data_IF_250350302659
#
_entry.id   IF_250350302659
#
_cell.length_a   1.000
_cell.length_b   1.000
_cell.length_c   1.000
_cell.angle_alpha   90.00
_cell.angle_beta   90.00
_cell.angle_gamma   90.00
#
_symmetry.space_group_name_H-M   'P 1'
#
loop_
_entity.id
_entity.type
_entity.pdbx_description
1 polymer ?
#
# COMPACT_ATOMS: atom_id res chain seq x y z
N UNK A 1 11.82 11.77 -15.20
CA UNK A 1 12.27 10.72 -15.01
C UNK A 1 11.30 9.37 -14.85
N UNK A 2 11.32 8.65 -15.76
CA UNK A 2 10.04 7.74 -15.71
C UNK A 2 9.87 7.18 -14.43
N UNK A 3 8.55 7.11 -13.72
CA UNK A 3 7.87 6.41 -12.12
C UNK A 3 8.44 5.12 -12.25
N UNK A 4 8.52 4.43 -13.35
CA UNK A 4 9.21 3.14 -13.47
C UNK A 4 10.64 2.66 -13.40
N UNK A 5 11.46 3.55 -13.19
CA UNK A 5 12.55 3.26 -12.98
C UNK A 5 12.75 3.65 -11.71
N UNK A 6 12.26 4.79 -10.78
CA UNK A 6 12.24 5.00 -9.71
C UNK A 6 11.73 3.85 -8.68
N UNK A 7 10.42 3.21 -9.04
CA UNK A 7 9.78 2.41 -8.43
C UNK A 7 11.00 1.10 -8.62
N UNK A 8 11.63 0.46 -9.40
CA UNK A 8 12.26 -0.36 -9.60
C UNK A 8 13.77 0.30 -8.87
N UNK A 9 14.48 1.41 -8.54
CA UNK A 9 15.38 1.40 -7.50
C UNK A 9 15.03 0.98 -6.47
N UNK A 10 13.60 1.49 -5.57
CA UNK A 10 13.13 1.35 -4.59
C UNK A 10 12.66 -0.04 -4.15
N UNK A 11 12.35 -0.53 -5.08
CA UNK A 11 12.24 -2.58 -4.70
C UNK A 11 13.99 -3.12 -5.13
N UNK A 12 14.26 -2.94 -5.40
CA UNK A 12 15.41 -2.96 -5.49
C UNK A 12 16.21 -2.69 -3.80
N UNK A 13 16.22 -1.44 -3.56
CA UNK A 13 16.57 -1.24 -1.89
C UNK A 13 16.05 -1.73 -0.84
N UNK A 14 14.73 -2.47 -1.17
CA UNK A 14 14.27 -2.81 -0.26
C UNK A 14 13.67 -4.50 -0.45
N UNK A 15 15.18 -4.71 -1.35
CA UNK A 15 15.82 -6.36 -1.50
C UNK A 15 14.63 -7.40 -1.89
N UNK A 16 13.49 -6.89 -2.88
CA UNK A 16 12.65 -7.65 -3.52
C UNK A 16 12.74 -8.87 -4.13
N UNK A 17 12.27 -9.86 -3.94
CA UNK A 17 12.66 -11.41 -4.62
C UNK A 17 12.27 -11.54 -6.38
N UNK A 18 10.68 -10.75 -6.32
CA UNK A 18 9.85 -10.44 -7.57
C UNK A 18 10.18 -9.06 -8.11
N UNK A 19 11.73 -8.60 -8.34
CA UNK A 19 11.60 -7.07 -8.84
C UNK A 19 9.87 -6.80 -10.31
N UNK A 20 10.31 -7.97 -10.48
CA UNK A 20 9.88 -7.08 -12.44
C UNK A 20 8.23 -7.26 -12.49
N UNK A 21 7.73 -8.39 -11.17
CA UNK A 21 6.24 -8.90 -11.01
C UNK A 21 5.71 -7.95 -10.29
N UNK A 22 6.37 -7.54 -9.20
CA UNK A 22 6.26 -6.29 -8.10
C UNK A 22 6.45 -5.18 -8.51
N UNK A 23 7.30 -4.66 -9.44
CA UNK A 23 7.05 -3.07 -10.59
C UNK A 23 5.97 -2.84 -11.38
N UNK A 24 5.44 -3.95 -11.88
CA UNK A 24 4.22 -3.93 -12.53
C UNK A 24 3.29 -3.91 -12.21
N UNK A 25 3.38 -4.30 -11.12
CA UNK A 25 1.98 -4.18 -10.14
C UNK A 25 1.65 -3.21 -9.44
N UNK A 26 3.02 -2.01 -9.16
CA UNK A 26 3.09 -1.31 -8.17
C UNK A 26 3.34 0.06 -9.72
N UNK A 27 3.47 0.08 -10.47
CA UNK A 27 3.55 1.40 -11.85
C UNK A 27 1.96 0.85 -12.21
N UNK A 28 1.12 -0.43 -11.98
CA UNK A 28 -0.57 -0.39 -12.37
C UNK A 28 -1.48 0.35 -11.40
N UNK A 29 -0.82 0.30 -9.87
CA UNK A 29 -1.47 1.13 -8.82
C UNK A 29 -1.39 2.46 -9.46
N UNK A 30 0.17 3.23 -9.21
CA UNK A 30 0.90 4.69 -9.91
C UNK A 30 -0.02 5.10 -10.71
N UNK A 31 -0.29 4.13 -11.96
CA UNK A 31 -1.07 4.79 -13.17
C UNK A 31 -2.36 5.29 -13.04
N UNK A 32 -3.03 4.29 -11.69
CA UNK A 32 -4.67 4.67 -11.45
C UNK A 32 -4.59 6.30 -10.19
N UNK A 33 -3.62 6.37 -9.33
CA UNK A 33 -3.29 6.65 -8.51
C UNK A 33 -2.52 7.57 -7.97
N UNK A 34 -2.78 8.21 -8.40
CA UNK A 34 -1.77 9.77 -8.95
C UNK A 34 -0.85 10.35 -7.87
N UNK A 35 -1.89 10.06 -6.54
CA UNK A 35 -1.52 10.90 -5.65
C UNK A 35 -0.67 10.41 -4.45
N UNK A 36 -0.65 9.12 -5.02
CA UNK A 36 0.14 7.83 -4.26
C UNK A 36 2.52 8.58 -4.81
N UNK A 37 2.87 7.95 -4.23
CA UNK A 37 4.47 7.69 -4.17
C UNK A 37 4.92 6.69 -4.20
N UNK A 38 5.74 6.24 -4.91
CA UNK A 38 6.77 5.08 -4.05
C UNK A 38 8.04 5.91 -3.88
N UNK A 39 8.38 4.50 -2.42
CA UNK A 39 9.54 5.15 -2.24
C UNK A 39 9.88 4.10 -1.27
N UNK A 40 11.42 4.15 -0.09
CA UNK A 40 11.54 3.01 0.76
C UNK A 40 11.30 3.74 2.19
N UNK A 41 11.04 2.97 3.41
CA UNK A 41 11.28 3.64 4.89
C UNK A 41 11.87 2.00 5.51
N UNK A 42 11.99 2.31 6.71
CA UNK A 42 12.29 1.91 7.56
C UNK A 42 11.06 1.26 8.51
N UNK A 43 10.98 -0.50 8.34
CA UNK A 43 9.58 -0.67 8.79
C UNK A 43 9.69 -1.70 9.63
N UNK A 44 9.22 -1.70 11.17
CA UNK A 44 8.91 -3.06 11.79
C UNK A 44 7.72 -4.06 11.46
N UNK A 45 8.54 -4.98 10.60
CA UNK A 45 6.97 -6.54 10.22
C UNK A 45 6.50 -6.90 11.19
N UNK A 46 5.27 -7.29 11.02
CA UNK A 46 4.83 -8.71 12.02
C UNK A 46 5.02 -9.75 12.75
N UNK A 47 6.60 -9.45 11.84
CA UNK A 47 7.64 -10.54 12.70
C UNK A 47 8.59 -10.36 13.49
N UNK A 48 8.56 -9.00 14.08
CA UNK A 48 9.32 -7.85 14.64
C UNK A 48 10.78 -7.67 14.32
N UNK A 49 11.00 -7.77 12.98
CA UNK A 49 12.23 -7.77 12.59
C UNK A 49 11.84 -6.04 11.80
N UNK A 50 12.69 -5.02 12.22
CA UNK A 50 12.87 -3.96 11.31
C UNK A 50 14.08 -4.13 10.00
N UNK A 51 13.05 -3.44 8.62
CA UNK A 51 13.84 -3.77 7.24
C UNK A 51 13.85 -2.66 6.61
N UNK A 52 14.60 -1.81 5.65
CA UNK A 52 14.12 -1.53 4.75
C UNK A 52 13.18 -2.17 3.85
N UNK A 53 11.91 -0.98 3.60
CA UNK A 53 10.54 -1.85 3.39
C UNK A 53 10.57 -1.00 1.70
N UNK A 54 9.34 -1.24 0.86
CA UNK A 54 9.23 -0.48 -0.61
C UNK A 54 7.39 0.22 0.65
N UNK A 55 7.66 1.13 -0.09
CA UNK A 55 6.18 1.85 0.47
C UNK A 55 5.65 2.59 -0.69
N UNK A 56 4.53 2.48 -0.92
CA UNK A 56 3.35 3.45 -1.51
C UNK A 56 3.15 4.57 -0.26
N UNK A 57 3.18 5.94 -0.48
CA UNK A 57 2.59 6.50 0.27
C UNK A 57 1.93 7.81 -0.50
N UNK A 58 0.94 8.45 0.17
CA UNK A 58 0.33 9.18 -0.05
C UNK A 58 -1.66 9.81 0.22
N UNK A 59 -2.61 9.98 -0.77
CA UNK A 59 -3.48 9.68 -0.84
C UNK A 59 -4.57 8.49 -1.76
N UNK A 60 -5.87 8.28 -1.73
CA UNK A 60 -6.79 7.87 -2.19
C UNK A 60 -8.24 8.26 -2.13
N UNK A 61 -8.91 8.50 -3.29
CA UNK A 61 -10.20 8.63 -2.80
C UNK A 61 -10.98 7.69 -2.73
N UNK A 62 -11.50 8.49 -1.85
CA UNK A 62 -12.81 7.33 -0.53
C UNK A 62 -14.18 8.38 -0.97
N UNK A 63 -15.78 7.18 -1.68
CA UNK A 63 -16.19 8.05 -1.63
C UNK A 63 -17.53 7.81 -0.41
N UNK A 64 -18.04 8.82 0.45
CA UNK A 64 -18.66 8.11 1.49
C UNK A 64 -19.93 9.43 1.53
N UNK A 65 -21.34 8.32 1.76
CA UNK A 65 -22.37 9.27 1.85
C UNK A 65 -22.61 10.09 0.83
N UNK A 66 -21.89 10.27 -0.80
CA UNK A 66 -21.95 11.17 -1.38
C UNK A 66 -20.79 12.03 -1.68
N UNK A 67 -20.44 12.50 -0.79
CA UNK A 67 -19.01 12.87 -0.75
C UNK A 67 -17.58 12.12 -1.05
N UNK A 68 -16.79 12.62 -1.86
CA UNK A 68 -15.53 12.19 -1.75
C UNK A 68 -14.33 12.69 -0.98
N UNK A 69 -13.34 11.71 -0.47
CA UNK A 69 -12.73 11.76 0.74
C UNK A 69 -11.05 11.67 0.37
N UNK A 70 -10.35 12.02 0.23
CA UNK A 70 -8.98 12.04 0.17
C UNK A 70 -7.78 11.36 1.56
N UNK A 71 -8.08 10.29 1.35
CA UNK A 71 -7.72 9.63 2.40
C UNK A 71 -6.39 9.49 2.37
N UNK A 72 -5.48 9.78 3.55
CA UNK A 72 -4.03 9.23 3.14
C UNK A 72 -3.52 7.71 3.62
N UNK A 73 -3.25 7.19 3.33
CA UNK A 73 -2.50 5.93 2.96
C UNK A 73 -1.02 5.52 2.82
N UNK A 74 -0.27 4.81 3.80
CA UNK A 74 0.50 4.34 3.72
C UNK A 74 0.59 2.52 3.37
N UNK A 75 1.24 1.65 2.02
CA UNK A 75 1.45 0.12 1.85
C UNK A 75 2.74 0.18 2.01
N UNK A 76 2.90 -0.74 2.88
CA UNK A 76 4.60 -1.39 2.58
C UNK A 76 4.52 -2.83 1.88
N UNK A 77 5.07 -3.28 1.56
CA UNK A 77 5.05 -4.06 0.39
C UNK A 77 6.08 -5.76 1.43
N UNK A 78 6.09 -6.75 1.68
CA UNK A 78 6.98 -7.96 1.68
C UNK A 78 8.22 -8.12 0.90
N UNK A 79 9.10 -8.63 1.42
CA UNK A 79 10.21 -8.86 -0.45
C UNK A 79 9.86 -9.94 -1.21
N UNK A 80 8.67 -10.82 -0.87
CA UNK A 80 7.77 -11.88 -1.49
C UNK A 80 6.85 -11.02 -2.66
N UNK A 81 6.52 -9.67 -1.88
CA UNK A 81 5.07 -9.08 -3.18
C UNK A 81 5.42 -9.35 -4.92
N UNK A 82 4.41 -9.54 -5.47
CA UNK A 82 3.42 -9.39 -5.07
C UNK A 82 2.60 -11.26 -4.74
N UNK A 83 3.37 -12.07 -4.25
CA UNK A 83 2.77 -13.53 -3.62
C UNK A 83 2.30 -13.31 -2.26
N UNK A 84 2.41 -12.12 -1.52
CA UNK A 84 2.23 -12.55 0.19
C UNK A 84 1.64 -10.70 -0.07
N UNK A 85 0.48 -10.58 0.72
CA UNK A 85 -0.56 -9.32 0.82
C UNK A 85 0.26 -8.36 1.25
N UNK A 86 0.25 -7.21 0.93
CA UNK A 86 0.97 -6.05 1.69
C UNK A 86 0.28 -5.54 3.07
N UNK A 87 1.04 -4.36 3.42
CA UNK A 87 0.67 -4.22 4.69
C UNK A 87 -0.20 -2.97 4.56
N UNK A 88 -0.86 -2.38 5.05
CA UNK A 88 -1.34 -1.15 5.02
C UNK A 88 -1.99 -0.55 5.88
N UNK A 89 -1.74 0.91 6.00
CA UNK A 89 -2.15 1.77 7.18
C UNK A 89 -2.91 3.53 6.67
N UNK A 90 -3.72 3.54 7.49
CA UNK A 90 -4.83 4.74 6.80
C UNK A 90 -3.62 5.52 8.11
N UNK A 91 -3.42 6.74 7.78
CA UNK A 91 -2.42 8.11 8.34
C UNK A 91 -3.42 9.47 8.23
N UNK A 92 -4.19 9.36 9.95
CA UNK A 92 -5.40 10.19 9.43
C UNK A 92 -3.88 11.76 9.38
N UNK A 93 -4.12 13.31 9.05
CA UNK A 93 -3.76 14.26 9.04
C UNK A 93 -4.39 14.88 10.86
N UNK A 94 -3.41 15.90 10.95
CA UNK A 94 -3.36 16.31 12.20
C UNK A 94 -5.25 17.09 12.61
N UNK A 95 -5.93 16.97 11.33
CA UNK A 95 -7.10 17.17 11.77
C UNK A 95 -8.21 16.08 11.20
N UNK A 96 -7.83 14.93 11.30
CA UNK A 96 -8.44 13.49 11.46
C UNK A 96 -8.63 12.31 12.22
N UNK A 97 -9.59 11.77 12.88
CA UNK A 97 -9.59 10.97 13.93
C UNK A 97 -9.57 9.66 13.16
N UNK A 98 -9.05 8.86 13.55
CA UNK A 98 -9.30 7.37 12.98
C UNK A 98 -10.42 7.02 13.73
N UNK A 99 -11.79 6.22 12.82
CA UNK A 99 -12.61 5.97 13.59
C UNK A 99 -12.34 4.01 13.55
N UNK A 100 -12.17 3.61 14.86
CA UNK A 100 -11.90 2.29 14.29
C UNK A 100 -13.06 1.14 13.96
N UNK A 101 -12.93 0.18 13.19
CA UNK A 101 -13.99 -0.26 12.54
C UNK A 101 -13.59 -1.81 12.48
N UNK A 102 -14.43 -2.78 11.76
CA UNK A 102 -13.87 -3.93 11.16
C UNK A 102 -12.52 -3.87 10.66
N UNK A 103 -12.35 -2.77 9.77
CA UNK A 103 -11.63 -2.64 8.81
C UNK A 103 -10.34 -2.11 9.27
N UNK A 104 -10.34 -1.07 10.23
CA UNK A 104 -9.49 -0.25 10.84
C UNK A 104 -9.05 -0.58 12.08
N UNK A 105 -8.07 -0.98 12.64
CA UNK A 105 -8.13 -0.74 14.11
C UNK A 105 -7.28 0.83 14.39
N UNK A 106 -6.81 1.15 15.83
CA UNK A 106 -7.08 2.43 16.69
C UNK A 106 -5.09 2.72 16.29
N UNK A 107 -4.39 1.94 15.33
CA UNK A 107 -2.94 2.48 14.96
C UNK A 107 -3.16 2.78 13.56
N UNK A 108 -4.40 2.84 13.03
CA UNK A 108 -4.80 3.05 11.09
C UNK A 108 -4.54 1.79 10.36
N UNK A 109 -4.03 0.52 11.48
CA UNK A 109 -3.59 -0.71 10.70
C UNK A 109 -4.84 -1.12 9.70
N UNK A 110 -4.89 -1.41 8.29
CA UNK A 110 -6.05 -1.87 7.54
C UNK A 110 -6.26 -3.48 7.45
N UNK A 111 -7.49 -4.12 7.44
CA UNK A 111 -7.98 -5.41 8.05
C UNK A 111 -9.03 -5.56 6.64
N UNK A 112 -8.63 -5.76 5.14
CA UNK A 112 -9.98 -6.27 4.48
C UNK A 112 -9.90 -7.45 4.44
N UNK A 113 -11.03 -8.15 3.46
CA UNK A 113 -10.88 -9.72 3.05
C UNK A 113 -9.90 -9.86 2.31
N UNK A 114 -9.99 -8.70 0.88
CA UNK A 114 -9.06 -8.45 0.03
C UNK A 114 -7.93 -9.05 0.65
N UNK A 115 -7.00 -8.82 1.62
CA UNK A 115 -5.97 -8.68 2.33
C UNK A 115 -5.80 -10.02 2.42
N UNK A 116 -6.93 -10.34 3.32
CA UNK A 116 -6.97 -11.76 3.80
C UNK A 116 -6.83 -13.09 2.53
N UNK A 117 -7.53 -13.04 1.85
CA UNK A 117 -7.82 -13.97 0.43
C UNK A 117 -6.94 -13.57 -0.78
N UNK A 118 -5.80 -12.46 -0.50
CA UNK A 118 -4.95 -12.08 -1.36
C UNK A 118 -4.03 -13.18 -2.02
N UNK A 119 -4.06 -13.27 -3.65
CA UNK A 119 -3.84 -14.43 -4.35
C UNK A 119 -3.31 -13.96 -5.80
N UNK A 120 -1.94 -14.10 -5.54
CA UNK A 120 -1.05 -13.97 -7.10
C UNK A 120 -0.83 -15.05 -7.83
N UNK A 121 -1.20 -14.85 -9.24
CA UNK A 121 -2.06 -13.96 -9.75
C UNK A 121 -3.75 -14.07 -9.30
N UNK A 122 -3.93 -12.70 -9.49
CA UNK A 122 -5.70 -12.19 -9.73
C UNK A 122 -5.74 -11.13 -8.56
N UNK A 123 -4.96 -10.87 -7.39
CA UNK A 123 -5.22 -9.80 -6.52
C UNK A 123 -3.88 -8.82 -6.60
N UNK A 124 -4.06 -7.67 -6.72
CA UNK A 124 -2.87 -6.89 -6.90
C UNK A 124 -3.51 -5.05 -6.44
N UNK A 125 -1.97 -4.42 -6.09
CA UNK A 125 -2.68 -3.32 -5.42
C UNK A 125 -3.50 -2.36 -6.10
N UNK A 126 -3.93 -2.37 -7.28
CA UNK A 126 -4.95 -1.54 -7.79
C UNK A 126 -6.79 -2.05 -7.62
N UNK A 127 -7.02 -2.96 -7.41
CA UNK A 127 -8.15 -4.08 -6.79
C UNK A 127 -7.73 -3.62 -5.03
N UNK A 128 -6.83 -3.52 -4.43
CA UNK A 128 -6.81 -3.34 -3.04
C UNK A 128 -6.70 -1.81 -2.71
N UNK A 129 -6.54 -0.67 -3.95
CA UNK A 129 -6.64 0.12 -3.41
C UNK A 129 -7.83 0.88 -3.77
N UNK A 130 -8.74 0.27 -4.57
CA UNK A 130 -10.28 0.50 -4.77
C UNK A 130 -11.12 0.45 -4.32
N UNK A 131 -10.60 -1.44 -3.49
CA UNK A 131 -11.87 -1.38 -2.24
C UNK A 131 -11.56 -0.25 -1.49
N UNK A 132 -13.03 0.42 -1.15
CA UNK A 132 -13.50 1.31 -0.31
C UNK A 132 -12.81 1.35 1.38
N UNK A 133 -12.05 1.93 1.90
CA UNK A 133 -11.78 1.57 3.16
C UNK A 133 -12.81 1.75 4.42
#
# INVERSE_FOLDING_TARGET
MSSGHQVQQCLVRANAKYVDSAKKDVVGALSQFKDLAAGTDTFMFPDGKRRTAFRLKGTIPVYYKGACYNIPVTVFLWDTHPYYAPICYVNPTATMVIKESEHVNKEGKVFLPYLNEWRFPGYDLSGLLQISL
#
